data_IF_772935213695
#
_entry.id   IF_772935213695
#
_cell.length_a   1.000
_cell.length_b   1.000
_cell.length_c   1.000
_cell.angle_alpha   90.00
_cell.angle_beta   90.00
_cell.angle_gamma   90.00
#
_symmetry.space_group_name_H-M   'P 1'
#
loop_
_entity.id
_entity.type
_entity.pdbx_description
1 polymer ?
#
# COMPACT_ATOMS: atom_id res chain seq x y z
N UNK A 1 22.65 22.01 2.74
CA UNK A 1 21.65 20.99 2.15
C UNK A 1 20.48 21.05 2.66
N UNK A 2 19.43 21.60 1.79
CA UNK A 2 17.93 21.83 1.77
C UNK A 2 17.60 20.14 2.56
N UNK A 3 16.46 20.30 3.45
CA UNK A 3 16.14 18.92 3.63
C UNK A 3 14.75 19.24 3.16
N UNK A 4 14.17 18.46 2.80
CA UNK A 4 12.66 18.28 2.30
C UNK A 4 11.82 17.14 3.05
N UNK A 5 10.75 16.89 3.01
CA UNK A 5 10.35 15.15 3.08
C UNK A 5 8.86 15.42 2.25
N UNK A 6 9.41 14.01 1.53
CA UNK A 6 7.77 13.76 0.46
C UNK A 6 7.53 12.67 1.52
N UNK A 7 5.61 12.58 1.28
CA UNK A 7 4.88 12.09 1.86
C UNK A 7 4.53 11.00 0.88
N UNK A 8 4.39 9.34 0.75
CA UNK A 8 3.39 9.22 -0.18
C UNK A 8 1.71 8.86 0.39
N UNK A 9 1.25 9.69 -0.11
CA UNK A 9 -0.45 9.07 -0.03
C UNK A 9 -1.02 8.16 -1.13
N UNK A 10 -1.72 6.96 -0.17
CA UNK A 10 -2.43 6.43 -1.16
C UNK A 10 -3.94 6.62 -1.11
N UNK A 11 -4.66 6.48 -2.70
CA UNK A 11 -5.68 7.33 -2.74
C UNK A 11 -6.83 5.99 -3.30
N UNK A 12 -5.97 4.95 -2.78
CA UNK A 12 -7.14 3.86 -3.21
C UNK A 12 -7.12 2.41 -2.32
N UNK A 13 -7.41 1.68 -1.65
CA UNK A 13 -7.35 0.16 -1.51
C UNK A 13 -6.98 -0.32 -2.51
N UNK A 14 -5.99 -1.35 -2.31
CA UNK A 14 -5.19 -2.01 -3.06
C UNK A 14 -6.19 -3.07 -3.45
N UNK A 15 -6.19 -3.41 -5.60
CA UNK A 15 -6.98 -4.69 -5.76
C UNK A 15 -6.14 -5.85 -5.50
N UNK A 16 -6.57 -6.65 -5.32
CA UNK A 16 -5.85 -8.02 -5.20
C UNK A 16 -5.96 -9.68 -6.45
N UNK A 17 -5.37 -10.21 -6.50
CA UNK A 17 -5.79 -11.16 -7.52
C UNK A 17 -5.78 -12.82 -6.53
N UNK A 18 -6.77 -13.30 -7.12
CA UNK A 18 -7.52 -14.59 -6.81
C UNK A 18 -7.96 -15.42 -7.49
N UNK A 19 -7.82 -16.53 -7.36
CA UNK A 19 -8.39 -17.68 -7.91
C UNK A 19 -10.08 -17.19 -7.71
N UNK A 20 -10.52 -17.06 -8.78
CA UNK A 20 -12.51 -16.85 -8.73
C UNK A 20 -13.05 -18.05 -8.66
N UNK A 21 -13.84 -19.16 -7.98
CA UNK A 21 -14.01 -20.40 -8.15
C UNK A 21 -15.53 -20.47 -9.08
N UNK A 22 -15.96 -19.09 -9.32
CA UNK A 22 -17.51 -18.79 -10.19
C UNK A 22 -16.70 -19.02 -11.27
N UNK A 23 -15.79 -18.20 -12.01
CA UNK A 23 -15.18 -17.32 -13.05
C UNK A 23 -14.24 -18.87 -13.73
N UNK A 24 -13.83 -19.70 -12.19
CA UNK A 24 -12.96 -20.53 -12.98
C UNK A 24 -11.20 -20.20 -13.28
N UNK A 25 -11.28 -18.75 -12.96
CA UNK A 25 -9.89 -18.22 -13.10
C UNK A 25 -9.30 -17.54 -12.33
N UNK A 26 -8.21 -17.42 -12.21
CA UNK A 26 -7.23 -15.82 -11.53
C UNK A 26 -8.25 -14.75 -12.37
N UNK A 27 -8.56 -14.26 -11.49
CA UNK A 27 -9.34 -12.48 -11.20
C UNK A 27 -9.19 -11.53 -10.70
N UNK A 28 -8.90 -10.04 -10.74
CA UNK A 28 -9.05 -9.13 -9.48
C UNK A 28 -10.41 -9.50 -8.77
N UNK A 29 -10.02 -9.16 -7.71
CA UNK A 29 -10.80 -8.78 -6.48
C UNK A 29 -10.84 -7.30 -5.49
N UNK A 30 -11.76 -6.90 -5.74
CA UNK A 30 -11.68 -5.21 -5.33
C UNK A 30 -12.54 -5.34 -3.16
N UNK A 31 -12.14 -4.94 -2.86
CA UNK A 31 -12.39 -4.45 -1.30
C UNK A 31 -13.99 -3.80 -1.06
N UNK A 32 -14.88 -4.28 -0.85
CA UNK A 32 -16.20 -3.98 -0.62
C UNK A 32 -16.60 -2.87 0.64
N UNK A 33 -14.87 -2.58 1.32
CA UNK A 33 -14.95 -1.89 2.62
C UNK A 33 -16.33 -2.11 3.65
N UNK A 34 -16.69 -3.43 3.74
CA UNK A 34 -17.91 -3.91 4.45
C UNK A 34 -17.46 -4.90 5.32
N UNK A 35 -17.57 -5.19 6.46
CA UNK A 35 -17.00 -6.50 7.52
C UNK A 35 -18.60 -7.04 7.15
N UNK A 36 -18.02 -8.44 7.72
CA UNK A 36 -19.09 -9.64 8.08
C UNK A 36 -18.89 -10.12 9.18
N UNK A 37 -20.18 -10.04 9.97
CA UNK A 37 -19.99 -10.05 11.52
C UNK A 37 -20.69 -11.29 12.07
N UNK A 38 -20.31 -12.46 12.70
CA UNK A 38 -21.45 -13.63 12.93
C UNK A 38 -21.01 -14.05 14.47
N UNK A 39 -21.64 -13.91 15.17
CA UNK A 39 -21.69 -14.19 16.75
C UNK A 39 -22.68 -15.05 16.17
N UNK A 40 -21.98 -16.25 16.87
CA UNK A 40 -23.00 -17.66 17.27
C UNK A 40 -23.05 -18.66 18.55
N UNK A 41 -23.25 -18.35 19.13
CA UNK A 41 -22.98 -18.69 20.80
C UNK A 41 -22.31 -17.40 21.63
N UNK A 42 -21.29 -18.44 21.61
CA UNK A 42 -19.82 -18.60 21.98
C UNK A 42 -18.78 -17.83 21.21
N UNK A 43 -18.52 -17.99 19.90
CA UNK A 43 -18.02 -17.53 18.99
C UNK A 43 -18.04 -16.70 18.21
N UNK A 44 -17.00 -15.65 17.99
CA UNK A 44 -17.21 -14.57 16.99
C UNK A 44 -16.65 -14.76 15.76
N UNK A 45 -16.68 -14.74 14.48
CA UNK A 45 -16.02 -14.80 13.25
C UNK A 45 -16.46 -13.28 12.47
N UNK A 46 -15.34 -13.04 11.93
CA UNK A 46 -15.22 -11.88 11.57
C UNK A 46 -14.37 -11.63 9.93
N UNK A 47 -15.31 -11.43 8.71
CA UNK A 47 -14.12 -11.28 7.28
C UNK A 47 -14.68 -9.83 7.11
N UNK A 48 -13.54 -9.31 6.09
CA UNK A 48 -13.55 -8.56 5.32
C UNK A 48 -13.84 -8.97 4.26
N UNK A 49 -14.48 -8.19 3.30
CA UNK A 49 -15.76 -8.92 1.94
C UNK A 49 -14.96 -7.83 0.86
N UNK A 50 -15.17 -8.69 0.02
CA UNK A 50 -14.27 -8.68 -1.51
C UNK A 50 -15.07 -9.22 -2.67
N UNK A 51 -15.12 -8.64 -3.52
CA UNK A 51 -16.12 -9.11 -4.59
C UNK A 51 -15.00 -8.96 -5.64
N UNK A 52 -15.45 -9.92 -6.88
CA UNK A 52 -14.55 -10.17 -7.47
C UNK A 52 -14.90 -9.48 -8.57
N UNK A 53 -14.22 -8.65 -10.01
CA UNK A 53 -13.97 -7.83 -11.10
C UNK A 53 -15.13 -8.32 -11.93
N UNK A 54 -15.04 -9.47 -12.06
CA UNK A 54 -15.49 -10.17 -13.40
C UNK A 54 -17.50 -10.73 -13.49
N UNK A 55 -17.19 -11.56 -11.83
CA UNK A 55 -18.24 -11.75 -11.71
C UNK A 55 -19.41 -11.84 -10.99
N UNK A 56 -18.71 -10.36 -9.80
CA UNK A 56 -19.34 -9.70 -8.69
C UNK A 56 -19.60 -10.82 -7.61
N UNK A 57 -18.92 -12.26 -7.61
CA UNK A 57 -18.90 -12.92 -6.75
C UNK A 57 -18.11 -12.47 -5.40
N UNK A 58 -18.73 -12.83 -3.77
CA UNK A 58 -17.90 -11.97 -3.11
C UNK A 58 -16.32 -13.30 -2.49
N UNK A 59 -15.63 -13.08 -1.62
CA UNK A 59 -14.70 -13.59 -1.17
C UNK A 59 -14.38 -13.25 0.06
N UNK A 60 -14.38 -13.42 1.01
CA UNK A 60 -14.32 -13.08 2.66
C UNK A 60 -13.00 -13.51 3.36
N UNK A 61 -12.23 -12.56 3.02
CA UNK A 61 -10.95 -12.37 4.47
C UNK A 61 -11.37 -12.70 5.66
N UNK A 62 -10.59 -13.54 5.84
CA UNK A 62 -10.80 -14.10 7.75
C UNK A 62 -9.87 -13.27 8.29
N UNK A 63 -10.58 -12.44 9.45
CA UNK A 63 -10.25 -11.29 10.28
C UNK A 63 -10.24 -11.82 11.42
N UNK A 64 -10.84 -12.60 11.90
CA UNK A 64 -10.78 -13.49 13.11
C UNK A 64 -11.89 -14.74 13.05
N UNK A 65 -11.63 -15.56 13.41
CA UNK A 65 -12.23 -17.04 13.54
C UNK A 65 -11.97 -17.95 14.84
N UNK A 66 -13.51 -18.20 15.38
CA UNK A 66 -14.02 -18.60 16.51
C UNK A 66 -13.59 -18.46 17.62
N UNK A 67 -13.45 -16.86 17.72
CA UNK A 67 -12.48 -16.28 18.27
C UNK A 67 -13.71 -16.01 20.03
N UNK A 68 -13.53 -15.82 21.13
CA UNK A 68 -14.60 -15.58 22.61
C UNK A 68 -14.82 -14.02 21.73
N UNK A 69 -16.47 -13.26 22.18
CA UNK A 69 -16.73 -12.03 21.92
C UNK A 69 -15.94 -11.86 23.18
N UNK A 70 -15.62 -11.50 24.37
CA UNK A 70 -14.73 -11.32 25.32
C UNK A 70 -13.35 -10.90 25.31
N UNK A 71 -13.08 -11.20 23.92
CA UNK A 71 -11.48 -11.38 23.73
C UNK A 71 -10.79 -10.62 22.81
N UNK A 72 -11.74 -9.63 22.39
CA UNK A 72 -12.08 -8.37 20.96
C UNK A 72 -12.18 -7.30 22.46
N UNK A 73 -12.08 -5.99 21.53
CA UNK A 73 -12.32 -4.71 22.72
C UNK A 73 -13.35 -4.44 21.68
N UNK A 74 -14.47 -3.92 22.59
CA UNK A 74 -15.70 -3.63 22.24
C UNK A 74 -15.76 -2.42 21.43
N UNK A 75 -15.21 -1.30 21.32
CA UNK A 75 -14.97 -0.32 20.47
C UNK A 75 -14.45 -1.04 18.92
N UNK A 76 -13.65 -1.77 19.05
CA UNK A 76 -13.32 -2.33 17.89
C UNK A 76 -14.38 -3.85 17.51
N UNK A 77 -15.04 -4.09 17.74
CA UNK A 77 -16.26 -4.94 17.48
C UNK A 77 -17.19 -4.06 16.76
N UNK A 78 -17.75 -3.17 18.00
CA UNK A 78 -18.16 -2.42 17.03
C UNK A 78 -18.37 -1.41 16.04
N UNK A 79 -16.88 -1.56 15.66
CA UNK A 79 -15.97 -0.67 14.44
C UNK A 79 -16.11 -1.48 13.64
N UNK A 80 -16.35 -3.09 13.06
CA UNK A 80 -16.56 -4.10 12.44
C UNK A 80 -17.95 -4.32 12.12
N UNK A 81 -18.93 -3.82 12.64
CA UNK A 81 -20.98 -3.97 12.84
C UNK A 81 -20.53 -2.67 11.67
N UNK A 82 -20.12 -1.07 12.53
CA UNK A 82 -20.36 0.09 11.73
C UNK A 82 -19.47 -0.18 10.19
N UNK A 83 -18.27 -0.83 9.74
CA UNK A 83 -18.12 -0.99 8.86
C UNK A 83 -16.77 0.46 9.04
N UNK A 84 -16.13 0.52 10.08
CA UNK A 84 -15.17 1.68 10.17
C UNK A 84 -13.89 1.74 9.46
N UNK A 85 -13.85 3.12 8.44
CA UNK A 85 -13.20 3.10 7.50
C UNK A 85 -11.69 2.76 7.94
N UNK A 86 -11.07 2.97 9.44
CA UNK A 86 -10.12 2.79 9.88
C UNK A 86 -9.51 1.50 9.87
N UNK A 87 -10.91 0.93 10.39
CA UNK A 87 -10.47 -0.61 10.66
C UNK A 87 -10.03 -1.57 8.93
N UNK A 88 -11.22 -1.15 8.00
CA UNK A 88 -11.53 -1.10 6.85
C UNK A 88 -9.44 -1.03 6.06
N UNK A 89 -9.39 0.01 5.97
CA UNK A 89 -8.14 0.64 5.59
C UNK A 89 -6.57 -0.23 6.57
N UNK A 90 -7.12 -0.58 7.55
CA UNK A 90 -6.14 -1.11 8.60
C UNK A 90 -5.39 -2.80 7.79
N UNK A 91 -7.07 -3.49 7.44
CA UNK A 91 -6.90 -5.00 7.15
C UNK A 91 -6.39 -5.18 5.24
N UNK A 92 -7.18 -4.21 4.76
CA UNK A 92 -6.95 -4.51 3.34
C UNK A 92 -5.77 -3.50 2.86
N UNK A 93 -5.11 -2.59 3.60
CA UNK A 93 -3.42 -1.99 3.26
C UNK A 93 -2.46 -3.25 3.70
N UNK A 94 -2.84 -4.01 4.37
CA UNK A 94 -1.62 -5.19 5.51
C UNK A 94 -1.98 -6.37 4.53
N UNK A 95 -0.82 -6.47 3.79
CA UNK A 95 -0.49 -7.22 2.64
C UNK A 95 0.08 -8.50 3.36
N UNK A 96 0.76 -8.68 4.38
CA UNK A 96 0.91 -10.27 4.89
C UNK A 96 -0.69 -10.95 5.55
N UNK A 97 -2.04 -10.27 5.81
CA UNK A 97 -2.87 -10.42 5.82
C UNK A 97 -3.85 -11.37 4.94
N UNK A 98 -3.69 -10.18 3.44
CA UNK A 98 -4.10 -10.42 2.19
C UNK A 98 -3.50 -12.08 1.70
N UNK A 99 -2.12 -11.70 1.92
CA UNK A 99 -1.67 -13.42 1.56
C UNK A 99 -1.71 -14.75 2.33
N UNK A 100 -1.50 -14.17 3.63
CA UNK A 100 -2.27 -15.18 4.76
C UNK A 100 -3.91 -15.80 4.25
N UNK A 101 -4.56 -14.76 3.99
CA UNK A 101 -5.89 -15.39 3.44
C UNK A 101 -5.86 -15.72 1.65
N UNK A 102 -4.44 -16.40 1.16
CA UNK A 102 -4.63 -17.16 -0.34
C UNK A 102 -4.94 -16.26 -1.47
N UNK A 103 -4.29 -14.79 -1.07
CA UNK A 103 -4.24 -13.60 -2.67
C UNK A 103 -2.88 -13.79 -2.89
N UNK A 104 -3.04 -14.41 -4.31
CA UNK A 104 -2.07 -14.55 -4.91
C UNK A 104 -0.56 -13.50 -5.46
N UNK A 105 -1.44 -12.08 -5.42
CA UNK A 105 -0.91 -11.12 -5.61
C UNK A 105 -1.58 -9.51 -4.98
N UNK A 106 -0.55 -8.81 -4.80
CA UNK A 106 -1.67 -7.60 -4.23
C UNK A 106 -0.76 -6.48 -4.84
N UNK A 107 -1.79 -5.90 -5.43
CA UNK A 107 -1.29 -4.30 -6.46
C UNK A 107 -1.40 -3.39 -5.47
N UNK A 108 0.13 -2.69 -6.06
CA UNK A 108 0.52 -1.06 -5.32
C UNK A 108 -0.92 -0.19 -5.29
N UNK A 109 -2.05 0.40 -4.86
CA UNK A 109 -2.33 1.18 -4.89
C UNK A 109 -2.55 2.37 -5.27
N UNK A 110 -3.38 3.37 -6.10
CA UNK A 110 -3.37 4.56 -6.40
C UNK A 110 -2.42 5.41 -5.44
N UNK A 111 -1.51 5.91 -5.92
CA UNK A 111 -0.92 7.06 -4.79
C UNK A 111 -0.57 8.42 -5.25
N UNK A 112 -0.38 9.73 -4.49
CA UNK A 112 0.18 10.80 -5.27
C UNK A 112 1.24 11.56 -3.79
N UNK A 113 2.08 12.04 -4.03
CA UNK A 113 3.34 12.50 -3.62
C UNK A 113 2.80 13.38 -2.80
N UNK A 114 2.81 13.87 -1.76
CA UNK A 114 2.68 15.19 -0.83
C UNK A 114 4.25 15.61 -0.23
N UNK A 115 4.46 17.13 -0.47
CA UNK A 115 5.60 18.07 -0.16
C UNK A 115 6.13 18.57 -0.89
N UNK A 116 6.95 19.51 -0.63
CA UNK A 116 7.76 20.48 -1.11
C UNK A 116 8.35 20.12 -2.49
N UNK A 117 8.61 21.09 -3.38
CA UNK A 117 8.89 20.75 -4.93
C UNK A 117 10.56 21.33 -4.62
N UNK A 118 11.80 20.92 -5.67
CA UNK A 118 12.71 21.64 -5.88
C UNK A 118 14.13 21.34 -6.98
N UNK A 119 14.40 22.25 -7.09
CA UNK A 119 15.17 22.11 -8.30
C UNK A 119 16.65 21.46 -8.33
N UNK A 120 16.64 21.09 -9.45
CA UNK A 120 17.82 19.80 -9.72
C UNK A 120 19.14 20.49 -9.19
N UNK A 121 19.36 21.71 -9.27
CA UNK A 121 20.26 22.54 -9.25
C UNK A 121 20.61 22.76 -7.61
N UNK A 122 19.66 22.14 -6.74
CA UNK A 122 19.82 22.36 -5.66
C UNK A 122 20.20 21.32 -4.61
N UNK A 123 21.42 21.33 -3.99
CA UNK A 123 21.78 20.85 -3.08
C UNK A 123 20.44 20.28 -1.56
N UNK A 124 19.85 18.99 -2.32
CA UNK A 124 18.63 18.29 -1.44
C UNK A 124 18.84 17.11 -0.32
N UNK A 125 18.76 16.34 0.54
CA UNK A 125 18.25 15.85 1.50
C UNK A 125 16.72 15.53 1.31
N UNK A 126 16.37 14.56 0.67
CA UNK A 126 14.83 14.03 0.57
C UNK A 126 14.63 12.96 1.12
N UNK A 127 13.63 12.91 2.58
CA UNK A 127 13.38 11.99 3.52
C UNK A 127 12.02 11.19 2.49
N UNK A 128 11.75 10.16 2.52
CA UNK A 128 10.60 9.84 1.95
C UNK A 128 10.25 8.84 2.79
N UNK A 129 8.88 8.88 3.36
CA UNK A 129 7.64 8.51 4.64
C UNK A 129 6.46 7.54 3.36
N UNK A 130 6.90 6.34 3.76
CA UNK A 130 5.09 5.48 3.50
C UNK A 130 4.60 5.59 4.30
N UNK A 131 3.31 5.30 4.73
CA UNK A 131 2.57 4.58 5.75
C UNK A 131 2.53 3.09 5.73
N UNK A 132 2.61 2.50 4.47
CA UNK A 132 2.44 1.64 3.93
C UNK A 132 3.60 1.02 3.42
N UNK A 133 3.78 -0.43 3.61
CA UNK A 133 4.90 -1.29 2.59
C UNK A 133 5.02 -1.97 1.36
N UNK A 134 4.14 -0.60 0.65
CA UNK A 134 3.78 -0.92 -1.53
C UNK A 134 4.81 -0.68 -1.63
N UNK A 135 5.55 -2.10 -2.38
CA UNK A 135 6.62 -1.93 -3.30
C UNK A 135 6.50 -0.85 -4.57
N UNK A 136 6.36 0.75 -4.38
CA UNK A 136 6.41 1.75 -5.03
C UNK A 136 7.90 1.66 -5.20
N UNK A 137 7.69 2.09 -7.02
CA UNK A 137 9.22 2.48 -8.04
C UNK A 137 9.78 3.83 -6.89
N UNK A 138 10.93 3.81 -6.96
CA UNK A 138 11.94 5.36 -6.53
C UNK A 138 11.85 6.29 -7.88
N UNK A 139 11.85 5.35 -9.12
CA UNK A 139 11.95 6.07 -10.12
C UNK A 139 10.68 6.50 -10.64
N UNK A 140 9.50 6.09 -10.34
CA UNK A 140 8.43 6.71 -10.59
C UNK A 140 8.04 7.65 -9.83
N UNK A 141 8.16 7.33 -8.60
CA UNK A 141 8.10 8.59 -7.79
C UNK A 141 8.53 10.17 -7.95
N UNK A 142 10.12 9.79 -7.82
CA UNK A 142 10.67 10.95 -8.37
C UNK A 142 10.31 11.50 -9.60
N UNK A 143 10.27 11.06 -10.89
CA UNK A 143 9.94 11.09 -12.48
C UNK A 143 8.76 12.14 -12.53
N UNK A 144 7.63 11.56 -11.47
CA UNK A 144 6.37 12.00 -11.29
C UNK A 144 6.20 13.50 -10.56
N UNK A 145 7.00 13.28 -9.17
CA UNK A 145 7.19 14.46 -8.71
C UNK A 145 7.64 15.96 -9.32
N UNK A 146 8.93 15.37 -9.86
CA UNK A 146 9.82 16.46 -10.30
C UNK A 146 9.68 16.40 -12.22
N UNK A 147 8.81 15.96 -12.73
CA UNK A 147 8.58 15.70 -14.12
C UNK A 147 9.71 15.81 -14.96
N UNK A 148 10.25 14.75 -14.61
CA UNK A 148 11.06 14.18 -15.19
C UNK A 148 10.84 12.98 -16.11
N UNK A 149 11.40 13.31 -17.28
CA UNK A 149 11.56 11.61 -18.19
C UNK A 149 12.60 10.62 -17.87
N UNK A 150 12.12 9.48 -18.39
CA UNK A 150 13.40 8.67 -17.54
C UNK A 150 14.54 8.57 -18.22
N UNK A 151 15.03 9.24 -19.36
CA UNK A 151 16.26 9.62 -20.03
C UNK A 151 16.66 10.64 -18.34
N UNK A 152 16.17 11.40 -17.91
CA UNK A 152 16.56 12.67 -17.35
C UNK A 152 16.95 11.66 -15.88
N UNK A 153 16.26 10.67 -15.64
CA UNK A 153 16.18 10.17 -14.25
C UNK A 153 17.19 9.38 -14.24
N UNK A 154 17.40 8.78 -15.91
CA UNK A 154 18.86 7.89 -15.44
C UNK A 154 20.14 8.65 -15.66
N UNK A 155 20.21 9.84 -16.17
CA UNK A 155 21.20 10.60 -16.61
C UNK A 155 21.81 11.46 -14.86
N UNK A 156 20.83 11.66 -13.74
CA UNK A 156 20.85 11.64 -12.34
C UNK A 156 21.49 10.49 -11.86
N UNK A 157 21.62 9.08 -12.32
CA UNK A 157 21.99 8.14 -11.77
C UNK A 157 23.64 7.74 -12.06
N UNK A 158 23.64 8.39 -13.76
CA UNK A 158 24.69 8.02 -14.03
C UNK A 158 25.99 9.19 -13.65
N UNK A 159 25.59 10.31 -13.78
CA UNK A 159 26.55 11.58 -12.91
C UNK A 159 26.70 11.58 -11.67
N UNK A 160 26.02 10.57 -10.96
CA UNK A 160 25.80 10.55 -9.09
C UNK A 160 25.06 11.64 -8.61
N UNK A 161 24.62 12.42 -9.03
CA UNK A 161 23.92 13.61 -8.75
C UNK A 161 22.45 13.34 -7.80
N UNK A 162 22.15 11.79 -8.33
CA UNK A 162 21.15 11.00 -6.75
C UNK A 162 21.62 9.80 -6.20
N UNK A 163 21.88 10.14 -5.29
CA UNK A 163 22.02 9.11 -4.40
C UNK A 163 20.85 8.48 -3.24
N UNK A 164 21.29 7.03 -2.96
CA UNK A 164 20.31 6.88 -1.64
C UNK A 164 20.82 6.08 -0.32
N UNK A 165 20.32 6.47 1.00
CA UNK A 165 20.61 6.27 1.99
C UNK A 165 19.08 4.79 2.88
N UNK A 166 19.46 3.82 3.01
CA UNK A 166 20.41 3.17 2.36
C UNK A 166 20.86 2.84 1.15
N UNK A 167 22.05 2.59 0.99
CA UNK A 167 22.54 2.64 -0.88
C UNK A 167 22.00 1.45 -1.36
N UNK A 168 20.82 1.62 -2.45
CA UNK A 168 20.22 0.49 -3.23
C UNK A 168 20.44 1.18 -4.95
N UNK A 169 20.38 0.21 -5.95
CA UNK A 169 19.74 0.77 -7.56
C UNK A 169 19.23 0.66 -7.53
N UNK A 170 18.90 2.45 -7.61
CA UNK A 170 18.11 3.54 -7.57
C UNK A 170 17.13 3.45 -9.20
N UNK A 171 17.51 2.03 -10.21
CA UNK A 171 16.99 2.08 -11.71
C UNK A 171 16.11 1.25 -10.95
N UNK A 172 15.83 0.13 -10.38
CA UNK A 172 14.92 -0.99 -9.88
C UNK A 172 14.47 -0.67 -8.36
N UNK A 173 15.21 -0.20 -7.42
CA UNK A 173 14.98 -0.11 -6.15
C UNK A 173 13.21 0.52 -6.11
N UNK A 174 12.86 0.16 -5.04
CA UNK A 174 11.65 0.56 -4.04
C UNK A 174 11.58 1.10 -2.70
N UNK A 175 10.71 2.24 -2.40
CA UNK A 175 10.66 2.99 -1.33
C UNK A 175 10.40 2.06 -0.34
N UNK A 176 11.42 2.10 0.51
CA UNK A 176 11.46 1.79 2.15
C UNK A 176 11.08 2.40 2.80
N UNK A 177 10.62 2.17 3.89
CA UNK A 177 9.71 2.64 4.94
C UNK A 177 11.51 3.96 5.50
N UNK A 178 11.07 5.35 5.50
CA UNK A 178 12.36 5.99 5.59
C UNK A 178 13.44 6.04 5.32
N UNK A 179 13.44 6.17 3.59
CA UNK A 179 14.77 6.09 3.42
C UNK A 179 15.09 7.68 2.48
N UNK A 180 16.26 7.85 2.50
CA UNK A 180 16.61 9.15 2.05
C UNK A 180 17.11 9.04 0.74
N UNK A 181 16.90 9.82 -0.40
CA UNK A 181 17.69 10.30 -1.57
C UNK A 181 18.73 11.48 -1.23
N UNK A 182 20.10 11.73 -2.12
CA UNK A 182 20.81 12.67 -1.81
C UNK A 182 20.98 13.31 -2.96
N UNK A 183 20.51 14.27 -3.44
CA UNK A 183 20.25 15.38 -4.96
C UNK A 183 21.44 15.87 -4.58
N UNK A 184 22.58 16.18 -5.39
CA UNK A 184 23.61 16.99 -5.38
C UNK A 184 23.62 17.40 -6.92
N UNK A 185 23.64 18.82 -6.70
CA UNK A 185 24.15 19.60 -8.03
C UNK A 185 26.04 19.76 -8.28
N UNK A 186 25.87 19.63 -10.07
CA UNK A 186 27.13 19.84 -10.42
C UNK A 186 27.83 20.75 -9.85
#
# INVERSE_FOLDING_TARGET
MKKITWEVQYLSLPAVSKHCKKCGKKSHFFCSEKFRVNAQRRALDVWLIYNCSDCNTTWNARVHSQISPQSINPVQLDGFHKNNQSLVEEYAMDSDFLYRNGVDEVEVPLYTVIGDDFLLDENVELEIKSKYPFPVKVSSLVRQKLHLSHAEYLRLIENKNIKSIPEQDLRKGKVKNNMTLVFQSE
#
